data_IF_223690168185
#
_entry.id   IF_223690168185
#
_cell.length_a   1.000
_cell.length_b   1.000
_cell.length_c   1.000
_cell.angle_alpha   90.00
_cell.angle_beta   90.00
_cell.angle_gamma   90.00
#
_symmetry.space_group_name_H-M   'P 1'
#
loop_
_entity.id
_entity.type
_entity.pdbx_description
1 polymer ?
#
# COMPACT_ATOMS: atom_id res chain seq x y z
N UNK A 1 12.06 -7.71 2.85
CA UNK A 1 11.68 -6.70 3.24
C UNK A 1 9.85 -6.28 2.89
N UNK A 2 8.91 -6.94 2.24
CA UNK A 2 7.75 -6.51 2.18
C UNK A 2 6.87 -7.19 3.79
N UNK A 3 7.99 -7.86 4.76
CA UNK A 3 7.05 -8.81 5.65
C UNK A 3 7.62 -7.35 7.13
N UNK A 4 8.27 -6.82 7.10
CA UNK A 4 8.58 -5.22 7.93
C UNK A 4 7.74 -4.12 7.09
N UNK A 5 8.32 -3.84 6.06
CA UNK A 5 6.95 -3.01 5.87
C UNK A 5 5.55 -3.41 6.21
N UNK A 6 4.81 -4.61 5.74
CA UNK A 6 3.57 -5.04 6.14
C UNK A 6 3.55 -4.43 7.47
N UNK A 7 4.52 -5.18 8.69
CA UNK A 7 4.51 -4.78 9.75
C UNK A 7 4.08 -3.69 10.06
N UNK A 8 5.23 -2.85 9.66
CA UNK A 8 5.01 -1.14 9.77
C UNK A 8 3.97 -0.47 9.56
N UNK A 9 3.28 -1.10 8.16
CA UNK A 9 1.98 -0.01 7.88
C UNK A 9 0.72 -0.88 8.89
N UNK A 10 0.91 -1.92 9.49
CA UNK A 10 -0.66 -2.31 10.46
C UNK A 10 -0.14 -1.31 11.41
N UNK A 11 1.22 -1.07 11.65
CA UNK A 11 1.32 -0.73 13.29
C UNK A 11 0.96 0.81 13.33
N UNK A 12 1.25 1.69 12.12
CA UNK A 12 0.89 2.83 12.06
C UNK A 12 -0.34 3.46 11.45
N UNK A 13 -1.37 2.28 10.75
CA UNK A 13 -2.89 2.59 10.50
C UNK A 13 -3.18 2.64 11.94
N UNK A 14 -2.97 1.85 12.95
CA UNK A 14 -3.04 1.54 14.25
C UNK A 14 -3.34 2.47 15.10
N UNK A 15 -2.12 3.09 14.90
CA UNK A 15 -1.85 4.22 15.57
C UNK A 15 -2.53 5.46 15.51
N UNK A 16 -2.13 5.64 13.74
CA UNK A 16 -3.33 6.67 13.05
C UNK A 16 -5.09 6.60 13.48
N UNK A 17 -5.40 5.82 13.26
CA UNK A 17 -7.20 5.29 13.73
C UNK A 17 -7.12 6.21 14.95
N UNK A 18 -6.23 5.78 15.55
CA UNK A 18 -6.78 6.46 17.48
C UNK A 18 -6.18 7.76 17.05
N UNK A 19 -5.20 8.51 16.52
CA UNK A 19 -5.21 9.80 16.88
C UNK A 19 -5.95 10.88 15.66
N UNK A 20 -5.43 10.55 14.36
CA UNK A 20 -6.83 11.44 13.30
C UNK A 20 -6.92 10.22 12.62
N UNK A 21 -8.77 9.86 12.49
CA UNK A 21 -9.25 8.92 12.47
C UNK A 21 -9.60 9.08 10.96
N UNK A 22 -9.65 10.12 10.36
CA UNK A 22 -10.10 10.79 9.23
C UNK A 22 -8.58 10.21 8.29
N UNK A 23 -7.35 10.01 8.37
CA UNK A 23 -6.46 9.79 7.78
C UNK A 23 -6.30 8.77 7.67
N UNK A 24 -6.34 8.40 6.34
CA UNK A 24 -6.09 6.97 5.29
C UNK A 24 -4.72 6.72 5.19
N UNK A 25 -3.81 5.52 5.71
CA UNK A 25 -2.93 5.82 4.83
C UNK A 25 -2.54 4.60 4.36
N UNK A 26 -2.00 4.74 2.84
CA UNK A 26 -1.71 4.34 2.19
C UNK A 26 0.11 3.47 2.40
N UNK A 27 0.08 2.48 1.87
CA UNK A 27 1.52 1.78 1.69
C UNK A 27 1.70 2.14 -0.10
N UNK A 28 3.14 3.28 0.07
CA UNK A 28 3.44 3.29 -1.60
C UNK A 28 4.50 2.80 -2.35
N UNK A 29 4.63 2.04 -3.08
CA UNK A 29 5.09 0.86 -4.14
C UNK A 29 5.26 1.36 -5.44
N UNK A 30 6.81 1.32 -5.60
CA UNK A 30 7.28 1.82 -6.88
C UNK A 30 6.60 0.35 -7.70
N UNK A 31 6.20 1.05 -9.23
CA UNK A 31 5.67 0.17 -10.32
C UNK A 31 6.41 -1.19 -10.45
N UNK A 32 7.87 -0.86 -10.61
CA UNK A 32 9.06 -2.00 -10.73
C UNK A 32 8.53 -3.15 -9.56
N UNK A 33 8.94 -2.65 -8.37
CA UNK A 33 8.50 -3.77 -7.45
C UNK A 33 6.97 -3.93 -6.75
N UNK A 34 6.58 -3.08 -7.52
CA UNK A 34 4.75 -3.94 -7.57
C UNK A 34 4.64 -5.01 -8.88
N UNK A 35 4.46 -4.98 -9.96
CA UNK A 35 5.19 -6.33 -10.85
C UNK A 35 5.78 -7.53 -10.13
N UNK A 36 6.69 -7.35 -9.45
CA UNK A 36 7.30 -8.25 -8.96
C UNK A 36 6.87 -8.96 -7.42
N UNK A 37 6.58 -8.03 -6.59
CA UNK A 37 6.25 -8.20 -5.09
C UNK A 37 4.67 -9.08 -5.12
N UNK A 38 3.70 -8.70 -6.06
CA UNK A 38 2.47 -9.09 -6.54
C UNK A 38 2.31 -10.53 -7.27
N UNK A 39 3.25 -11.13 -7.75
CA UNK A 39 3.27 -12.04 -8.35
C UNK A 39 3.78 -13.14 -7.13
N UNK A 40 4.10 -12.90 -6.45
CA UNK A 40 4.40 -14.07 -5.07
C UNK A 40 2.97 -14.01 -4.13
N UNK A 41 2.83 -15.30 -3.48
CA UNK A 41 1.65 -15.82 -2.83
C UNK A 41 1.51 -14.61 -1.34
N UNK A 42 2.96 -14.09 -0.38
CA UNK A 42 2.67 -12.92 0.19
C UNK A 42 2.11 -11.75 -0.29
N UNK A 43 2.24 -11.50 -1.35
CA UNK A 43 2.10 -10.65 -2.09
C UNK A 43 0.64 -10.28 -2.22
N UNK A 44 0.07 -11.54 -3.16
CA UNK A 44 -1.61 -11.74 -3.33
C UNK A 44 -2.19 -11.79 -1.90
N UNK A 45 -1.69 -12.20 -0.94
CA UNK A 45 -2.78 -12.45 0.37
C UNK A 45 -2.59 -11.03 0.82
N UNK A 46 -1.45 -10.03 0.74
CA UNK A 46 -1.83 -8.62 1.50
C UNK A 46 -2.90 -7.87 0.40
N UNK A 47 -2.73 -7.95 -1.04
CA UNK A 47 -3.86 -7.23 -1.93
C UNK A 47 -5.73 -7.37 -1.62
N UNK A 48 -5.59 -8.71 -0.79
CA UNK A 48 -6.57 -9.36 -0.37
C UNK A 48 -7.15 -8.98 1.22
N UNK A 49 -5.72 -8.44 1.91
CA UNK A 49 -6.38 -7.90 3.35
C UNK A 49 -7.19 -6.82 3.19
N UNK A 50 -8.59 -6.76 4.24
CA UNK A 50 -9.36 -6.16 4.37
C UNK A 50 -8.58 -4.83 5.37
N UNK A 51 -8.99 -3.44 4.32
CA UNK A 51 -8.35 -2.51 4.82
C UNK A 51 -6.93 -1.86 4.57
N UNK A 52 -6.30 -2.86 3.74
CA UNK A 52 -5.22 -2.57 3.11
C UNK A 52 -5.43 -1.68 1.99
N UNK A 53 -4.12 -0.31 2.16
CA UNK A 53 -4.18 0.49 1.08
C UNK A 53 -3.22 0.82 0.21
N UNK A 54 -3.12 1.02 -0.76
CA UNK A 54 -1.83 0.65 -1.83
C UNK A 54 -2.00 1.71 -2.49
N UNK A 55 -0.88 2.73 -2.63
CA UNK A 55 -0.53 3.72 -3.97
C UNK A 55 0.57 3.40 -4.78
N UNK A 56 0.45 3.16 -5.93
CA UNK A 56 1.74 2.38 -6.87
C UNK A 56 1.80 3.72 -7.51
N UNK A 57 3.57 3.93 -7.51
CA UNK A 57 3.97 5.26 -8.60
C UNK A 57 4.92 4.76 -9.48
N UNK A 58 5.37 6.11 -10.76
CA UNK A 58 6.60 5.32 -11.20
C UNK A 58 7.15 6.60 -10.76
N UNK A 59 8.65 5.75 -10.45
CA UNK A 59 9.74 6.95 -10.13
C UNK A 59 10.40 7.24 -11.40
N UNK A 60 10.05 7.11 -12.12
CA UNK A 60 10.88 7.57 -13.58
C UNK A 60 9.93 8.83 -14.34
N UNK A 61 9.07 8.43 -14.61
CA UNK A 61 8.11 9.78 -14.77
C UNK A 61 7.40 10.63 -13.37
N UNK A 62 7.52 10.52 -11.95
CA UNK A 62 7.13 10.64 -11.13
C UNK A 62 5.57 11.10 -10.93
N UNK A 63 5.31 9.77 -11.57
CA UNK A 63 3.16 9.83 -11.40
C UNK A 63 2.99 8.93 -10.49
N UNK A 64 1.62 9.45 -10.01
CA UNK A 64 0.78 7.91 -9.16
C UNK A 64 0.26 7.19 -10.21
N UNK A 65 0.19 6.00 -10.59
CA UNK A 65 -0.33 5.25 -11.75
C UNK A 65 -1.27 4.41 -11.18
N UNK A 66 -1.53 3.80 -9.95
CA UNK A 66 -2.94 3.34 -9.18
C UNK A 66 -3.07 3.94 -7.73
N UNK A 67 -4.10 3.62 -7.23
CA UNK A 67 -4.92 3.67 -6.17
C UNK A 67 -5.59 2.24 -6.01
N UNK A 68 -5.22 1.69 -5.24
CA UNK A 68 -6.07 0.69 -4.16
C UNK A 68 -6.30 0.80 -3.05
N UNK A 69 -7.33 0.59 -2.57
CA UNK A 69 -8.92 0.92 -3.46
C UNK A 69 -8.88 1.72 -4.57
N UNK A 70 -9.36 1.80 -5.56
CA UNK A 70 -9.41 2.65 -7.01
C UNK A 70 -10.18 3.87 -5.96
N UNK A 71 -9.41 5.34 -6.30
CA UNK A 71 -10.29 6.05 -5.82
C UNK A 71 -10.91 6.90 -6.56
N UNK A 72 -12.05 7.21 -7.52
CA UNK A 72 -12.50 7.81 -8.24
C UNK A 72 -12.31 8.95 -8.13
N UNK A 73 -11.81 10.38 -8.68
CA UNK A 73 -12.56 11.42 -8.28
C UNK A 73 -13.38 11.95 -8.24
#
# INVERSE_FOLDING_TARGET
>A
DLEKAWGQFFLYTRIMKKREPDRQIYMAVERNSFKTLFQEEAGQLLLEEPGFRLLVFDAKIKEIIQWKPQINP
#
